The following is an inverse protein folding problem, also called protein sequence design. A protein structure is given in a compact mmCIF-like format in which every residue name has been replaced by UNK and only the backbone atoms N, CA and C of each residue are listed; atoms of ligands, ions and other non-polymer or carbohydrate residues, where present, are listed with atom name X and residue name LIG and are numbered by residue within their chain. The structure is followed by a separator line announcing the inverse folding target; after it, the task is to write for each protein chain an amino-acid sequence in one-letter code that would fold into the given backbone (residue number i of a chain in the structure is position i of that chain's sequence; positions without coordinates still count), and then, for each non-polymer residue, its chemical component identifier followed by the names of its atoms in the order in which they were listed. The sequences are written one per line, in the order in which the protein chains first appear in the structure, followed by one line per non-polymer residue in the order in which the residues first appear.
data_IF_491872731276
#
_entry.id   IF_491872731276
#
_cell.length_a   1.000
_cell.length_b   1.000
_cell.length_c   1.000
_cell.angle_alpha   90.00
_cell.angle_beta   90.00
_cell.angle_gamma   90.00
#
_symmetry.space_group_name_H-M   'P 1'
#
loop_
_entity.id
_entity.type
_entity.pdbx_description
1 polymer ?
#
# COMPACT_ATOMS: atom_id res chain seq x y z
N UNK A 1 -7.42 4.48 14.95
CA UNK A 1 -8.94 5.60 13.86
C UNK A 1 -7.62 5.98 12.62
N UNK A 2 -8.40 6.13 11.32
CA UNK A 2 -7.49 6.91 10.38
C UNK A 2 -7.49 8.16 11.08
N UNK A 3 -8.12 8.99 11.60
CA UNK A 3 -8.61 10.37 12.22
C UNK A 3 -7.47 10.70 13.33
N UNK A 4 -7.15 9.64 13.88
CA UNK A 4 -5.77 9.78 15.09
C UNK A 4 -4.64 9.87 14.12
N UNK A 5 -4.99 9.65 13.01
CA UNK A 5 -3.15 9.55 12.32
C UNK A 5 -2.46 10.88 12.67
N UNK A 6 -1.45 11.22 12.99
CA UNK A 6 -0.49 12.33 12.18
C UNK A 6 0.31 11.88 11.00
N UNK A 7 0.82 13.24 10.25
CA UNK A 7 2.23 13.01 9.44
C UNK A 7 2.93 12.03 10.09
N UNK A 8 3.47 11.21 9.01
CA UNK A 8 4.71 10.85 9.12
C UNK A 8 5.47 10.96 9.94
N UNK A 9 6.05 12.33 10.32
CA UNK A 9 7.00 13.11 10.78
C UNK A 9 6.60 13.24 12.50
N UNK A 10 5.16 13.57 12.63
CA UNK A 10 4.60 13.45 13.59
C UNK A 10 4.57 12.02 14.66
N UNK A 11 4.44 11.10 13.35
CA UNK A 11 4.74 9.59 14.30
C UNK A 11 5.88 9.44 14.61
N UNK A 12 7.45 9.86 13.68
CA UNK A 12 8.47 9.81 13.89
C UNK A 12 8.69 10.04 15.27
N UNK A 13 8.98 10.81 15.35
CA UNK A 13 8.80 12.31 16.92
C UNK A 13 8.31 11.17 17.92
N UNK A 14 7.10 11.08 17.57
CA UNK A 14 5.91 10.51 19.29
C UNK A 14 7.19 8.78 19.42
N UNK A 15 7.60 8.56 18.30
CA UNK A 15 8.15 6.72 18.83
C UNK A 15 9.86 7.41 19.19
N UNK A 16 10.42 8.55 18.66
CA UNK A 16 11.52 8.99 19.06
C UNK A 16 11.37 9.26 20.84
N UNK A 17 10.19 10.20 20.84
CA UNK A 17 9.60 10.53 22.14
C UNK A 17 9.72 9.55 23.61
N UNK A 18 9.07 8.68 23.01
CA UNK A 18 8.77 6.92 24.07
C UNK A 18 9.55 5.92 24.04
N UNK A 19 11.12 6.02 22.67
CA UNK A 19 11.94 4.78 22.86
C UNK A 19 13.01 5.70 23.47
N UNK A 20 13.12 6.62 23.24
CA UNK A 20 14.50 7.40 23.66
C UNK A 20 15.49 7.25 22.35
N UNK A 21 14.94 6.82 21.29
CA UNK A 21 15.94 6.57 20.00
C UNK A 21 15.60 7.46 18.98
N UNK A 22 16.54 8.35 18.53
CA UNK A 22 16.29 8.98 17.37
C UNK A 22 15.82 8.36 16.21
N UNK A 23 14.56 8.65 15.60
CA UNK A 23 14.00 7.73 14.42
C UNK A 23 13.52 9.23 13.46
N UNK A 24 13.98 8.93 12.40
CA UNK A 24 13.33 9.60 11.31
C UNK A 24 12.36 8.96 10.45
N UNK A 25 11.81 10.35 10.48
CA UNK A 25 10.56 10.31 9.13
C UNK A 25 11.18 8.96 8.11
N UNK A 26 12.47 9.61 7.19
CA UNK A 26 12.83 8.56 5.83
C UNK A 26 12.86 6.83 6.39
N UNK A 27 13.50 6.97 8.39
CA UNK A 27 13.51 5.38 8.62
C UNK A 27 11.97 4.66 9.18
N UNK A 28 11.22 5.54 9.52
CA UNK A 28 9.77 5.29 9.74
C UNK A 28 9.74 4.49 8.32
N UNK A 29 9.55 5.26 7.12
CA UNK A 29 8.81 5.13 5.93
C UNK A 29 9.62 3.92 5.20
N UNK A 30 11.02 3.73 5.78
CA UNK A 30 11.23 2.49 5.08
C UNK A 30 11.17 1.32 5.49
N UNK A 31 11.12 1.15 7.25
CA UNK A 31 10.34 0.24 7.96
C UNK A 31 9.22 -0.16 7.64
N UNK A 32 8.25 1.06 7.21
CA UNK A 32 6.83 0.00 7.15
C UNK A 32 7.14 0.00 5.36
N UNK A 33 8.21 0.00 4.61
CA UNK A 33 7.82 -0.42 3.50
C UNK A 33 8.49 -1.85 3.01
N UNK A 34 9.74 -1.63 4.37
CA UNK A 34 9.78 -3.33 4.23
C UNK A 34 8.67 -4.38 5.47
N UNK A 35 8.17 -3.67 5.88
CA UNK A 35 6.89 -4.78 6.41
C UNK A 35 5.94 -5.16 5.78
N UNK A 36 5.62 -4.15 4.26
CA UNK A 36 4.59 -4.42 3.20
C UNK A 36 5.19 -5.23 2.82
N UNK A 37 6.60 -5.12 1.82
CA UNK A 37 7.59 -6.33 1.23
C UNK A 37 7.50 -7.82 1.25
N UNK A 38 7.56 -7.95 3.02
CA UNK A 38 7.66 -8.80 3.91
C UNK A 38 6.21 -9.42 3.64
N UNK A 39 5.27 -9.31 4.16
CA UNK A 39 3.23 -9.30 3.67
C UNK A 39 3.43 -9.68 2.43
N UNK A 40 3.87 -9.17 1.65
CA UNK A 40 3.50 -9.14 0.24
C UNK A 40 4.14 -10.98 -0.19
N UNK A 41 5.76 -10.83 0.07
CA UNK A 41 6.00 -12.16 0.23
C UNK A 41 5.54 -12.94 0.98
N UNK A 42 5.09 -12.96 2.01
CA UNK A 42 4.54 -14.30 2.51
C UNK A 42 3.04 -14.34 1.74
N UNK A 43 2.08 -13.58 1.35
CA UNK A 43 1.25 -13.95 0.50
C UNK A 43 1.34 -14.49 -0.85
N UNK A 44 2.47 -14.20 -1.55
CA UNK A 44 3.33 -15.33 -2.85
C UNK A 44 3.61 -16.10 -2.35
N UNK A 45 3.70 -16.62 -1.28
CA UNK A 45 4.58 -17.76 -0.63
C UNK A 45 3.45 -19.22 -0.74
N UNK A 46 2.35 -18.48 -0.16
CA UNK A 46 0.99 -18.47 0.09
C UNK A 46 0.32 -19.01 -1.64
N UNK A 47 0.77 -18.43 -1.96
CA UNK A 47 -0.17 -18.86 -3.50
C UNK A 47 -1.10 -18.00 -4.31
N UNK A 48 -1.19 -16.61 -3.61
CA UNK A 48 -1.41 -15.30 -3.71
C UNK A 48 -1.17 -15.05 -5.42
N UNK A 49 -1.99 -14.84 -6.07
CA UNK A 49 -1.98 -14.33 -7.70
C UNK A 49 -2.49 -13.12 -7.62
N UNK A 50 -2.43 -12.18 -9.29
CA UNK A 50 -2.06 -11.01 -9.57
C UNK A 50 -4.16 -10.96 -9.51
N UNK A 51 -4.87 -12.04 -9.56
CA UNK A 51 -6.73 -11.70 -9.53
C UNK A 51 -6.78 -11.49 -7.95
N UNK A 52 -5.87 -11.98 -7.04
CA UNK A 52 -6.47 -11.81 -5.76
C UNK A 52 -6.27 -9.97 -5.19
N UNK A 53 -5.14 -9.55 -6.09
CA UNK A 53 -5.18 -7.88 -5.97
C UNK A 53 -6.61 -7.37 -6.64
N UNK A 54 -7.37 -7.59 -6.99
CA UNK A 54 -9.13 -7.44 -7.05
C UNK A 54 -9.57 -5.73 -6.17
N UNK A 55 -10.51 -5.02 -7.32
CA UNK A 55 -11.45 -4.41 -6.42
C UNK A 55 -12.94 -4.67 -7.01
N UNK A 56 -13.97 -4.43 -5.83
CA UNK A 56 -14.73 -4.75 -6.57
C UNK A 56 -15.70 -4.44 -7.53
N UNK A 57 -16.22 -4.58 -8.61
CA UNK A 57 -16.76 -4.34 -9.67
C UNK A 57 -17.37 -2.78 -9.54
N UNK A 58 -18.44 -2.69 -8.14
CA UNK A 58 -18.78 -1.55 -7.95
C UNK A 58 -18.19 0.14 -8.14
N UNK A 59 -16.76 -0.53 -7.90
CA UNK A 59 -15.83 0.70 -7.82
C UNK A 59 -15.47 1.36 -9.04
N UNK A 60 -15.74 0.55 -10.65
CA UNK A 60 -15.63 0.94 -11.47
C UNK A 60 -16.87 1.41 -12.30
N UNK A 61 -17.88 0.78 -11.59
CA UNK A 61 -19.17 0.94 -12.19
C UNK A 61 -20.43 2.00 -11.29
N UNK A 62 -19.37 3.41 -11.15
CA UNK A 62 -20.44 4.02 -10.66
C UNK A 62 -21.81 4.40 -10.81
N UNK A 63 -22.63 4.46 -10.46
CA UNK A 63 -23.74 4.91 -10.29
C UNK A 63 -24.11 5.90 -9.61
N UNK A 64 -24.82 7.29 -10.68
CA UNK A 64 -24.53 8.80 -9.67
C UNK A 64 -25.94 8.31 -8.58
N UNK A 65 -25.56 8.24 -7.16
CA UNK A 65 -26.46 8.39 -6.20
C UNK A 65 -26.98 9.54 -5.86
N UNK A 66 -28.17 10.13 -6.40
CA UNK A 66 -29.20 11.47 -6.01
C UNK A 66 -28.23 12.81 -6.68
N UNK A 67 -28.08 13.52 -5.93
CA UNK A 67 -27.43 14.82 -6.40
C UNK A 67 -26.18 15.02 -6.04
N UNK A 68 -24.77 13.61 -6.40
CA UNK A 68 -23.61 14.02 -6.09
C UNK A 68 -23.04 13.37 -7.66
N UNK A 69 -22.21 14.61 -7.90
CA UNK A 69 -21.35 14.24 -8.92
C UNK A 69 -20.86 12.91 -9.25
N UNK A 70 -20.73 12.55 -10.49
CA UNK A 70 -19.67 10.83 -10.39
C UNK A 70 -18.32 11.30 -10.70
N UNK A 71 -17.46 10.68 -10.06
CA UNK A 71 -16.05 10.99 -9.90
C UNK A 71 -15.66 9.64 -10.67
N UNK A 72 -15.37 9.52 -12.09
CA UNK A 72 -14.92 8.83 -12.12
C UNK A 72 -13.34 8.99 -12.65
N UNK A 73 -12.63 8.77 -12.22
CA UNK A 73 -11.49 9.04 -12.39
C UNK A 73 -10.60 7.54 -12.07
N UNK A 74 -11.67 6.41 -12.08
CA UNK A 74 -10.68 5.01 -11.71
C UNK A 74 -11.57 4.05 -12.88
N UNK A 75 -11.18 3.67 -13.75
CA UNK A 75 -11.07 2.93 -14.89
C UNK A 75 -10.51 1.56 -14.73
N UNK A 76 -11.34 0.33 -15.09
CA UNK A 76 -10.61 -0.62 -14.98
C UNK A 76 -9.66 -1.19 -15.56
N UNK A 77 -9.16 -0.75 -16.76
CA UNK A 77 -7.84 -0.55 -17.48
C UNK A 77 -6.93 0.14 -16.31
N UNK A 78 -7.16 1.65 -15.72
CA UNK A 78 -6.37 2.33 -15.02
C UNK A 78 -5.80 1.14 -13.90
N UNK A 79 -6.87 1.12 -13.14
CA UNK A 79 -6.40 0.20 -12.09
C UNK A 79 -5.24 -1.19 -12.35
N UNK A 80 -5.80 -2.03 -13.88
CA UNK A 80 -5.45 -2.92 -13.78
C UNK A 80 -3.69 -2.63 -14.17
N UNK A 81 -3.68 -1.44 -14.97
CA UNK A 81 -1.95 -1.33 -15.69
C UNK A 81 -1.28 -0.51 -14.09
N UNK A 82 -1.76 0.22 -13.06
CA UNK A 82 -1.40 0.66 -12.14
C UNK A 82 -1.15 -0.94 -11.09
N UNK A 83 -2.04 -1.79 -10.75
CA UNK A 83 -1.86 -2.50 -10.62
C UNK A 83 -0.21 -3.80 -10.95
N UNK A 84 -0.52 -3.90 -11.89
CA UNK A 84 0.67 -4.76 -12.54
C UNK A 84 2.40 -3.83 -12.14
N UNK A 85 2.01 -2.45 -12.28
CA UNK A 85 3.43 -1.64 -12.24
C UNK A 85 3.97 -1.94 -10.72
N UNK A 86 2.81 -1.95 -9.76
CA UNK A 86 2.86 -2.06 -8.54
C UNK A 86 3.65 -3.10 -8.05
N UNK A 87 3.07 -4.28 -8.83
CA UNK A 87 3.64 -5.97 -8.54
C UNK A 87 4.85 -6.58 -8.70
N UNK A 88 4.92 -5.74 -10.12
CA UNK A 88 6.43 -5.65 -10.38
C UNK A 88 7.17 -5.17 -9.50
N UNK A 89 6.87 -3.85 -9.13
CA UNK A 89 8.06 -3.09 -8.36
C UNK A 89 7.96 -4.18 -7.05
N UNK A 90 7.45 -4.36 -6.49
CA UNK A 90 7.07 -5.71 -5.09
C UNK A 90 7.80 -6.53 -5.64
N UNK A 91 7.83 -7.28 -6.75
CA UNK A 91 8.48 -8.75 -6.88
C UNK A 91 9.95 -8.28 -6.95
N UNK A 92 10.57 -7.04 -7.80
CA UNK A 92 11.79 -6.86 -7.59
C UNK A 92 12.20 -6.39 -6.47
N UNK A 93 11.74 -5.51 -5.70
CA UNK A 93 12.01 -5.05 -4.65
C UNK A 93 12.17 -6.84 -3.68
N UNK A 94 11.11 -7.09 -3.29
CA UNK A 94 11.62 -8.34 -2.68
C UNK A 94 11.78 -9.59 -2.66
N UNK A 95 12.11 -9.53 -3.80
CA UNK A 95 13.95 -10.12 -4.25
C UNK A 95 15.14 -9.77 -4.27
N UNK A 96 15.43 -8.30 -4.44
CA UNK A 96 16.49 -7.65 -3.69
C UNK A 96 16.70 -7.52 -2.36
N UNK A 97 15.69 -7.72 -1.65
CA UNK A 97 15.56 -7.75 0.33
C UNK A 97 15.75 -9.53 0.40
N UNK A 98 15.87 -10.46 -0.56
CA UNK A 98 15.80 -11.42 -0.29
C UNK A 98 14.59 -12.39 0.49
N UNK A 99 13.59 -11.86 0.80
CA UNK A 99 12.28 -12.24 0.80
C UNK A 99 11.49 -13.29 -0.30
N UNK A 100 11.54 -13.27 -1.62
CA UNK A 100 11.30 -13.95 -2.28
C UNK A 100 13.22 -14.43 -3.69
N UNK A 101 12.47 -15.93 -3.73
CA UNK A 101 13.78 -16.27 -4.19
C UNK A 101 13.55 -15.78 -6.52
#
# INVERSE_FOLDING_TARGET
CLFTLGAPQQTAEAISSVTGVDFSTSQLLGATYQAHLLGYALEQKQGATIEDYSMADEVFVGEAKGDLPRVHFLTKELFEGVREKVLDKFNSDAREAGYLS
#
